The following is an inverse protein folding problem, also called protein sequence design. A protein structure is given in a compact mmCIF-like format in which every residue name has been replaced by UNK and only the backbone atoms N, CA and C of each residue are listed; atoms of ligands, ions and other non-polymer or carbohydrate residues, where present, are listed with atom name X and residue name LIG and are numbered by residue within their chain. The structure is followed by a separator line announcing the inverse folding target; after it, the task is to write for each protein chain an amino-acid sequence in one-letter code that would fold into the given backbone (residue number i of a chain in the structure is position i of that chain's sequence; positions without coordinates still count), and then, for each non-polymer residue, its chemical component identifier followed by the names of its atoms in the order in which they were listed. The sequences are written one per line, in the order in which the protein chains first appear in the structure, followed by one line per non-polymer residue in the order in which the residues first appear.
data_IF_412204641531
#
_entry.id   IF_412204641531
#
_cell.length_a   1.000
_cell.length_b   1.000
_cell.length_c   1.000
_cell.angle_alpha   90.00
_cell.angle_beta   90.00
_cell.angle_gamma   90.00
#
_symmetry.space_group_name_H-M   'P 1'
#
loop_
_entity.id
_entity.type
_entity.pdbx_description
1 polymer ?
#
# COMPACT_ATOMS: atom_id res chain seq x y z
N UNK A 1 22.52 17.97 -13.94
CA UNK A 1 21.19 17.37 -13.83
C UNK A 1 20.61 17.29 -12.79
N UNK A 2 19.44 18.33 -12.49
CA UNK A 2 18.66 17.89 -10.80
C UNK A 2 18.02 16.79 -10.93
N UNK A 3 18.21 16.09 -10.17
CA UNK A 3 17.86 15.21 -9.90
C UNK A 3 16.15 14.59 -9.92
N UNK A 4 15.75 14.76 -10.88
CA UNK A 4 13.94 14.34 -10.96
C UNK A 4 13.56 14.21 -9.53
N UNK A 5 12.51 15.19 -8.71
CA UNK A 5 12.34 14.87 -7.52
C UNK A 5 11.36 13.81 -7.25
N UNK A 6 11.49 12.46 -6.06
CA UNK A 6 11.00 11.72 -6.37
C UNK A 6 9.67 11.76 -5.79
N UNK A 7 8.22 11.00 -6.20
CA UNK A 7 7.01 11.45 -5.97
C UNK A 7 7.25 10.41 -5.02
N UNK A 8 5.98 9.97 -3.89
CA UNK A 8 5.35 8.87 -2.95
C UNK A 8 3.62 9.20 -3.08
N UNK A 9 2.92 8.63 -3.52
CA UNK A 9 1.44 8.39 -3.09
C UNK A 9 1.15 7.55 -2.45
N UNK A 10 0.40 8.37 -1.65
CA UNK A 10 -0.41 6.89 -0.19
C UNK A 10 -1.72 7.02 -0.39
N UNK A 11 -2.08 6.05 -0.55
CA UNK A 11 -3.79 6.04 -0.32
C UNK A 11 -4.04 5.38 0.67
N UNK A 12 -4.76 5.64 1.48
CA UNK A 12 -5.51 5.28 2.81
C UNK A 12 -4.27 5.80 4.21
N UNK A 13 -4.28 7.29 3.79
CA UNK A 13 -3.01 7.77 5.00
C UNK A 13 -3.59 7.81 6.40
N UNK A 14 -4.09 6.85 6.70
CA UNK A 14 -4.77 6.79 8.40
C UNK A 14 -3.57 6.72 9.18
N UNK A 15 -3.85 7.11 10.60
CA UNK A 15 -3.09 7.29 11.88
C UNK A 15 -2.09 6.62 12.21
N UNK A 16 -2.07 5.48 11.94
CA UNK A 16 -1.57 4.20 11.83
C UNK A 16 -0.36 4.04 11.40
N UNK A 17 -0.32 2.70 9.98
CA UNK A 17 0.72 2.75 9.06
C UNK A 17 1.16 3.76 8.29
N UNK A 18 -0.02 4.61 7.56
CA UNK A 18 -0.28 5.21 6.14
C UNK A 18 0.48 6.58 6.73
N UNK A 19 0.59 7.29 8.02
CA UNK A 19 1.25 8.23 8.23
C UNK A 19 2.27 8.25 9.07
N UNK A 20 2.76 7.03 9.08
CA UNK A 20 4.46 6.72 9.57
C UNK A 20 5.12 6.59 8.15
N UNK A 21 4.49 5.68 6.87
CA UNK A 21 4.76 5.46 5.89
C UNK A 21 5.54 7.27 5.65
N UNK A 22 4.37 8.11 5.26
CA UNK A 22 4.13 9.20 5.26
C UNK A 22 5.67 10.13 5.83
N UNK A 23 5.64 10.15 6.76
CA UNK A 23 7.12 10.52 7.53
C UNK A 23 8.39 10.66 7.33
N UNK A 24 8.14 8.70 7.49
CA UNK A 24 9.38 8.23 6.85
C UNK A 24 9.57 8.77 5.06
N UNK A 25 9.29 8.33 4.18
CA UNK A 25 9.58 9.10 2.75
C UNK A 25 9.61 10.46 2.98
N UNK A 26 8.77 11.46 3.62
CA UNK A 26 9.48 12.78 3.99
C UNK A 26 10.68 12.88 4.27
N UNK A 27 11.15 12.40 5.48
CA UNK A 27 12.46 11.89 5.45
C UNK A 27 13.59 11.68 4.58
N UNK A 28 12.86 10.57 3.49
CA UNK A 28 13.78 9.96 2.83
C UNK A 28 14.02 10.66 1.72
N UNK A 29 13.44 12.19 1.46
CA UNK A 29 13.40 13.23 0.09
C UNK A 29 12.58 12.81 -0.60
N UNK A 30 11.47 12.10 -0.65
CA UNK A 30 10.51 12.77 -1.39
C UNK A 30 9.38 13.22 -1.53
N UNK A 31 9.12 14.02 -2.11
CA UNK A 31 7.75 14.96 -2.15
C UNK A 31 6.26 13.93 -2.02
N UNK A 32 5.55 13.91 -0.95
CA UNK A 32 4.64 13.44 -0.56
C UNK A 32 3.38 13.64 -0.71
N UNK A 33 2.70 12.70 -1.32
CA UNK A 33 1.11 12.98 -1.89
C UNK A 33 0.49 12.03 -1.10
N UNK A 34 -0.54 12.28 -0.05
CA UNK A 34 -1.30 11.95 0.65
C UNK A 34 -2.89 11.89 1.10
N UNK A 35 -3.19 10.74 0.13
CA UNK A 35 -4.66 10.49 -0.05
C UNK A 35 -5.65 10.12 0.93
N UNK A 36 -6.67 10.83 1.40
CA UNK A 36 -7.78 10.29 2.43
C UNK A 36 -9.32 11.05 2.14
N UNK A 37 -10.40 10.61 2.45
CA UNK A 37 -11.59 10.72 2.24
C UNK A 37 -11.89 12.32 3.16
N UNK A 38 -11.16 12.44 4.00
CA UNK A 38 -11.04 14.31 4.70
C UNK A 38 -9.94 14.11 4.80
N UNK A 39 -9.08 15.45 3.80
CA UNK A 39 -7.90 15.78 3.60
C UNK A 39 -7.78 16.98 5.08
N UNK A 40 -8.86 17.53 5.26
CA UNK A 40 -8.36 18.94 6.25
C UNK A 40 -7.76 18.28 7.72
N UNK A 41 -8.43 17.07 7.87
CA UNK A 41 -8.01 16.93 9.09
C UNK A 41 -6.34 16.48 9.65
N UNK A 42 -5.15 17.13 8.61
CA UNK A 42 -4.39 17.16 9.19
C UNK A 42 -3.70 18.47 9.36
N UNK A 43 -4.37 19.02 10.91
CA UNK A 43 -3.77 19.96 11.42
C UNK A 43 -1.71 19.41 12.33
N UNK A 44 -0.97 18.92 11.91
CA UNK A 44 0.10 18.46 12.32
C UNK A 44 0.98 19.16 11.85
N UNK A 45 1.66 19.72 12.21
CA UNK A 45 2.80 20.50 12.24
C UNK A 45 4.15 19.78 11.15
N UNK A 46 4.12 18.57 11.26
CA UNK A 46 5.41 17.61 10.74
C UNK A 46 4.54 17.67 9.16
N UNK A 47 3.21 17.54 8.92
CA UNK A 47 2.88 16.95 8.37
C UNK A 47 2.53 18.84 6.98
N UNK A 48 3.15 19.48 7.22
CA UNK A 48 2.90 21.12 6.50
C UNK A 48 3.74 20.90 4.99
N UNK A 49 4.39 19.81 4.70
CA UNK A 49 5.41 19.87 3.60
C UNK A 49 4.77 18.80 2.70
N UNK A 50 3.72 18.02 2.84
CA UNK A 50 2.82 16.82 2.57
C UNK A 50 1.64 17.72 1.55
N UNK A 51 1.56 17.08 0.29
CA UNK A 51 0.18 17.27 -0.40
C UNK A 51 -0.80 16.64 -0.09
N UNK A 52 -1.82 17.49 0.53
CA UNK A 52 -3.06 16.02 0.56
C UNK A 52 -4.19 16.43 -0.25
N UNK A 53 -4.55 15.32 -0.84
CA UNK A 53 -5.78 14.96 -1.68
C UNK A 53 -6.73 14.42 -1.33
N UNK A 54 -8.15 14.83 -1.89
CA UNK A 54 -9.48 13.75 -1.49
C UNK A 54 -9.25 13.20 -2.37
N UNK A 55 -9.43 11.60 -1.28
CA UNK A 55 -9.81 10.39 -2.57
C UNK A 55 -10.28 9.43 -1.54
N UNK A 56 -11.86 8.86 -2.14
CA UNK A 56 -12.58 7.88 -1.66
C UNK A 56 -12.01 6.53 -2.57
N UNK A 57 -11.01 5.74 -1.93
CA UNK A 57 -10.81 4.53 -2.80
C UNK A 57 -11.77 3.41 -3.12
N UNK A 58 -12.99 3.84 -2.64
CA UNK A 58 -14.27 2.66 -3.31
C UNK A 58 -14.71 3.05 -4.34
N UNK A 59 -14.25 4.33 -4.72
CA UNK A 59 -14.63 4.96 -6.28
C UNK A 59 -13.68 5.35 -7.13
N UNK A 60 -13.28 4.53 -8.04
CA UNK A 60 -12.75 4.21 -9.54
C UNK A 60 -12.47 5.61 -9.55
N UNK A 61 -13.57 6.23 -10.03
CA UNK A 61 -12.97 7.81 -10.78
C UNK A 61 -12.80 8.90 -9.74
N UNK A 62 -13.21 8.66 -8.53
CA UNK A 62 -12.20 9.70 -7.45
C UNK A 62 -10.82 9.31 -7.07
N UNK A 63 -10.22 7.66 -7.30
CA UNK A 63 -8.95 7.24 -7.70
C UNK A 63 -8.41 8.22 -8.68
N UNK A 64 -8.85 7.92 -9.77
CA UNK A 64 -8.28 8.31 -11.04
C UNK A 64 -7.99 10.10 -11.04
N UNK A 65 -8.91 10.96 -10.35
CA UNK A 65 -8.66 12.33 -9.89
C UNK A 65 -8.26 12.55 -9.74
N UNK A 66 -7.83 12.17 -8.05
CA UNK A 66 -6.51 11.85 -7.18
C UNK A 66 -4.85 11.43 -8.22
N UNK A 67 -5.16 10.81 -8.58
CA UNK A 67 -3.63 10.71 -9.38
C UNK A 67 -3.53 11.63 -10.44
N UNK A 68 -4.60 12.51 -10.94
CA UNK A 68 -4.63 13.33 -11.95
C UNK A 68 -3.43 14.59 -10.67
N UNK A 69 -4.82 14.48 -10.15
CA UNK A 69 -4.21 15.66 -8.98
C UNK A 69 -2.84 15.99 -8.89
N UNK A 70 -2.31 14.74 -8.37
CA UNK A 70 -1.09 14.43 -7.90
C UNK A 70 -0.06 14.63 -8.49
N UNK A 71 -0.32 14.09 -10.19
CA UNK A 71 0.73 13.95 -11.20
C UNK A 71 0.92 15.75 -11.82
N UNK A 72 -0.22 16.16 -11.89
CA UNK A 72 -0.14 17.97 -12.05
C UNK A 72 0.56 18.66 -11.18
N UNK A 73 0.68 18.56 -9.85
CA UNK A 73 1.13 19.59 -8.74
C UNK A 73 2.62 18.43 -8.10
N UNK A 74 3.08 17.44 -8.01
CA UNK A 74 3.97 16.59 -7.66
C UNK A 74 4.86 16.25 -8.53
N UNK A 75 4.60 15.45 -9.95
CA UNK A 75 4.68 14.88 -10.78
C UNK A 75 4.31 13.26 -10.40
N UNK A 76 4.71 12.36 -11.85
CA UNK A 76 4.10 11.02 -12.00
C UNK A 76 5.05 10.25 -10.31
N UNK A 77 4.08 10.06 -9.53
CA UNK A 77 4.07 9.16 -8.96
C UNK A 77 5.20 7.96 -8.81
N UNK A 78 6.57 7.99 -8.45
CA UNK A 78 7.42 6.30 -8.58
C UNK A 78 7.42 5.65 -7.88
N UNK A 79 6.81 6.25 -6.87
CA UNK A 79 6.10 5.00 -5.53
C UNK A 79 4.86 5.45 -5.05
N UNK A 80 3.85 4.55 -5.40
CA UNK A 80 2.68 4.50 -5.20
C UNK A 80 2.36 2.88 -3.83
N UNK A 81 1.70 3.62 -2.62
CA UNK A 81 1.47 2.64 -1.29
C UNK A 81 -0.01 2.47 -0.94
N UNK A 82 -0.68 1.23 -1.58
CA UNK A 82 -1.75 1.21 -1.19
C UNK A 82 -2.54 0.65 0.46
N UNK A 83 -2.26 1.58 1.53
CA UNK A 83 -2.96 1.39 2.63
C UNK A 83 -4.53 1.02 2.98
N UNK A 84 -4.89 1.79 2.27
CA UNK A 84 -6.79 1.45 2.93
C UNK A 84 -6.87 0.04 2.62
N UNK A 85 -7.90 0.06 3.97
CA UNK A 85 -8.41 -1.67 4.25
C UNK A 85 -9.93 -0.96 4.58
N UNK A 86 -10.86 -1.94 4.90
CA UNK A 86 -11.87 -1.99 5.26
C UNK A 86 -12.06 -3.12 5.75
N UNK A 87 -13.04 -3.35 7.22
CA UNK A 87 -13.28 -4.80 7.64
C UNK A 87 -14.58 -4.30 8.46
N UNK A 88 -15.29 -5.30 7.83
CA UNK A 88 -17.04 -5.69 8.59
C UNK A 88 -16.54 -7.05 9.58
N UNK A 89 -16.98 -7.20 10.44
CA UNK A 89 -16.54 -8.68 11.42
C UNK A 89 -18.37 -9.00 11.41
N UNK A 90 -18.72 -10.34 11.46
CA UNK A 90 -19.53 -10.72 12.18
C UNK A 90 -19.87 -10.83 13.31
N UNK A 91 -21.15 -10.96 13.79
CA UNK A 91 -21.41 -10.94 15.12
C UNK A 91 -20.59 -12.26 15.79
N UNK A 92 -21.57 -13.17 15.30
CA UNK A 92 -20.95 -14.17 15.55
C UNK A 92 -19.52 -15.06 15.02
N UNK A 93 -18.00 -15.01 15.47
CA UNK A 93 -16.85 -14.67 14.87
C UNK A 93 -16.74 -16.64 14.37
N UNK A 94 -17.84 -17.31 14.15
CA UNK A 94 -17.50 -18.87 14.26
C UNK A 94 -18.68 -18.93 12.68
N UNK A 95 -19.42 -18.09 12.76
CA UNK A 95 -20.71 -17.81 11.64
C UNK A 95 -20.53 -16.59 10.85
N UNK A 96 -19.03 -16.91 9.26
CA UNK A 96 -19.03 -15.52 8.69
C UNK A 96 -20.18 -15.09 7.63
N UNK A 97 -20.78 -15.95 7.48
CA UNK A 97 -22.02 -14.97 6.45
C UNK A 97 -23.29 -14.61 6.84
N UNK A 98 -22.51 -14.36 7.99
CA UNK A 98 -24.02 -13.17 8.90
C UNK A 98 -23.50 -11.91 8.45
N UNK A 99 -22.34 -11.65 7.93
CA UNK A 99 -22.16 -9.97 7.62
C UNK A 99 -22.94 -9.83 6.38
N UNK A 100 -23.89 -8.35 6.43
CA UNK A 100 -25.00 -8.38 5.17
C UNK A 100 -24.18 -8.12 3.75
N UNK A 101 -24.59 -8.41 2.65
CA UNK A 101 -24.49 -8.53 1.26
C UNK A 101 -23.62 -6.87 1.11
N UNK A 102 -24.28 -5.79 1.23
CA UNK A 102 -23.60 -4.70 1.03
C UNK A 102 -22.75 -3.88 1.76
N UNK A 103 -22.74 -4.46 2.92
CA UNK A 103 -21.10 -4.15 3.98
C UNK A 103 -20.16 -5.08 3.57
N UNK A 104 -20.64 -6.65 2.75
CA UNK A 104 -19.38 -7.14 2.00
C UNK A 104 -19.05 -6.72 1.25
N UNK A 105 -19.70 -6.10 -0.06
CA UNK A 105 -19.38 -5.60 -1.18
C UNK A 105 -18.51 -3.33 -1.13
N UNK A 106 -19.25 -3.13 0.14
CA UNK A 106 -18.24 -1.75 0.85
C UNK A 106 -16.96 -2.37 0.82
N UNK A 107 -16.85 -3.50 1.74
CA UNK A 107 -15.33 -3.83 1.95
C UNK A 107 -14.53 -4.52 0.69
N UNK A 108 -15.41 -5.03 -0.05
CA UNK A 108 -14.51 -5.31 -1.51
C UNK A 108 -14.09 -4.55 -2.30
N UNK A 109 -15.26 -3.25 -2.61
CA UNK A 109 -14.94 -2.18 -2.74
C UNK A 109 -13.15 -1.24 -2.73
N UNK A 110 -13.33 -1.41 -0.96
CA UNK A 110 -11.75 -0.74 -0.79
C UNK A 110 -10.91 -1.62 -0.48
N UNK A 111 -11.20 -2.67 -0.31
CA UNK A 111 -9.87 -3.79 -0.68
C UNK A 111 -9.27 -4.34 -1.82
N UNK A 112 -10.20 -4.69 -2.93
CA UNK A 112 -10.02 -5.19 -4.25
C UNK A 112 -10.24 -4.13 -5.39
N UNK A 113 -11.73 -3.43 -5.21
CA UNK A 113 -11.72 -2.90 -6.51
C UNK A 113 -10.85 -1.05 -6.67
N UNK A 114 -10.51 -0.34 -5.15
CA UNK A 114 -9.78 0.03 -5.21
C UNK A 114 -8.45 0.27 -5.60
N UNK A 115 -7.84 -0.92 -4.76
CA UNK A 115 -6.56 -1.20 -5.14
C UNK A 115 -6.40 -1.46 -6.53
N UNK A 116 -7.48 -2.34 -7.40
CA UNK A 116 -7.17 -2.49 -8.65
C UNK A 116 -7.19 -0.72 -9.50
N UNK A 117 -7.64 -0.15 -9.18
CA UNK A 117 -8.14 1.28 -9.78
C UNK A 117 -6.97 1.39 -9.52
N UNK A 118 -6.00 1.83 -8.00
CA UNK A 118 -5.38 2.52 -7.85
C UNK A 118 -3.82 1.49 -8.71
N UNK A 119 -3.71 0.20 -8.87
CA UNK A 119 -2.79 -0.34 -9.98
C UNK A 119 -2.56 -0.11 -11.31
N UNK A 120 -4.03 0.07 -12.04
CA UNK A 120 -4.62 0.71 -13.03
C UNK A 120 -3.35 2.23 -13.50
N UNK A 121 -3.72 3.31 -12.46
CA UNK A 121 -2.82 4.40 -12.72
C UNK A 121 -1.62 4.42 -12.20
N UNK A 122 -1.14 3.56 -11.28
CA UNK A 122 0.36 3.71 -10.91
C UNK A 122 1.29 2.92 -12.17
N UNK A 123 0.53 1.75 -12.80
CA UNK A 123 1.36 1.24 -13.95
C UNK A 123 1.61 2.22 -14.85
N UNK A 124 0.10 2.97 -15.29
CA UNK A 124 0.51 3.71 -16.35
C UNK A 124 1.34 4.94 -16.19
N UNK A 125 1.38 5.47 -15.14
CA UNK A 125 2.46 6.27 -14.80
C UNK A 125 4.00 5.47 -14.87
N UNK A 126 4.31 4.78 -14.33
CA UNK A 126 5.61 4.01 -14.22
C UNK A 126 5.80 3.48 -15.57
N UNK A 127 5.00 3.22 -16.54
CA UNK A 127 5.32 3.20 -17.98
C UNK A 127 6.03 4.07 -18.50
N UNK A 128 5.26 5.48 -18.43
CA UNK A 128 5.96 6.48 -18.71
C UNK A 128 6.72 7.39 -18.32
N UNK A 129 7.27 6.61 -16.80
CA UNK A 129 8.42 7.16 -15.59
C UNK A 129 10.09 6.21 -16.72
N UNK A 130 9.17 4.88 -16.87
CA UNK A 130 10.83 4.08 -18.00
C UNK A 130 10.63 4.36 -19.30
N UNK A 131 9.68 5.40 -19.84
CA UNK A 131 10.22 5.89 -21.35
C UNK A 131 11.07 6.79 -21.40
N UNK A 132 10.66 7.98 -20.35
CA UNK A 132 11.37 9.31 -19.98
C UNK A 132 12.78 8.36 -19.40
N UNK A 133 12.97 7.62 -18.35
CA UNK A 133 14.07 7.48 -17.55
C UNK A 133 14.28 6.14 -17.52
N UNK A 134 15.00 5.09 -17.87
CA UNK A 134 15.24 4.01 -17.98
C UNK A 134 15.91 3.58 -16.42
N UNK A 135 16.67 4.22 -15.85
CA UNK A 135 17.03 3.91 -14.44
C UNK A 135 16.29 3.93 -13.46
N UNK A 136 15.01 4.71 -13.48
CA UNK A 136 13.87 4.67 -12.58
C UNK A 136 13.53 3.53 -12.37
N UNK A 137 13.17 2.98 -10.87
CA UNK A 137 12.74 1.50 -10.78
C UNK A 137 11.31 2.13 -9.45
N UNK A 138 10.61 2.42 -10.60
CA UNK A 138 8.95 2.30 -9.65
C UNK A 138 8.61 1.23 -9.23
N UNK A 139 7.70 1.96 -7.65
CA UNK A 139 7.55 0.32 -6.96
C UNK A 139 5.76 0.90 -6.81
N UNK A 140 5.28 -0.42 -6.53
CA UNK A 140 3.81 -0.01 -5.77
C UNK A 140 4.10 -0.66 -4.60
N UNK A 141 3.49 -0.54 -3.74
CA UNK A 141 3.64 -1.65 -1.97
C UNK A 141 2.34 -1.72 -1.72
N UNK A 142 1.56 -2.99 -1.84
CA UNK A 142 0.10 -3.12 -0.91
C UNK A 142 0.40 -3.39 0.78
N UNK A 143 -0.01 -2.57 1.44
CA UNK A 143 -0.03 -3.01 2.64
C UNK A 143 -0.96 -4.29 2.99
N UNK A 144 0.04 -5.84 3.43
CA UNK A 144 -0.73 -6.93 3.38
C UNK A 144 -0.70 -7.19 4.55
N UNK A 145 -1.24 -8.21 4.82
CA UNK A 145 -2.00 -9.13 6.36
C UNK A 145 -1.49 -10.98 5.96
N UNK A 146 -1.61 -11.60 6.95
CA UNK A 146 -1.91 -12.82 6.44
C UNK A 146 -3.25 -13.51 6.43
N UNK A 147 -4.28 -12.94 6.86
CA UNK A 147 -5.49 -13.30 5.82
C UNK A 147 -5.75 -14.35 4.65
N UNK A 148 -4.83 -14.05 3.28
CA UNK A 148 -5.05 -14.45 2.38
C UNK A 148 -4.22 -16.38 2.15
N UNK A 149 -3.48 -16.42 3.29
CA UNK A 149 -2.89 -17.50 3.70
C UNK A 149 -3.61 -18.31 4.89
N UNK A 150 -3.87 -17.46 5.93
CA UNK A 150 -4.30 -18.00 7.27
C UNK A 150 -5.63 -17.77 7.33
N UNK A 151 -6.64 -18.49 6.50
CA UNK A 151 -8.00 -17.70 6.31
C UNK A 151 -8.82 -18.02 8.00
N UNK A 152 -9.87 -16.89 8.56
CA UNK A 152 -9.87 -16.98 9.30
C UNK A 152 -11.56 -16.88 9.35
N UNK A 153 -13.02 -17.13 9.68
CA UNK A 153 -14.22 -16.91 9.61
C UNK A 153 -14.46 -15.52 10.21
N UNK A 154 -13.73 -15.05 10.82
CA UNK A 154 -13.77 -13.41 11.45
C UNK A 154 -13.16 -12.59 10.48
N UNK A 155 -12.93 -12.98 9.77
CA UNK A 155 -12.09 -11.95 8.46
C UNK A 155 -12.67 -12.08 7.14
N UNK A 156 -13.92 -12.67 7.25
CA UNK A 156 -14.41 -13.21 5.92
C UNK A 156 -14.33 -11.82 4.86
N UNK A 157 -14.75 -10.44 5.23
CA UNK A 157 -14.71 -9.52 4.22
C UNK A 157 -13.08 -9.30 4.15
N UNK A 158 -12.26 -8.73 4.98
CA UNK A 158 -11.15 -8.25 4.75
C UNK A 158 -10.32 -9.86 4.40
N UNK A 159 -10.10 -10.88 4.86
CA UNK A 159 -9.50 -11.92 4.08
C UNK A 159 -9.83 -12.26 2.74
N UNK A 160 -11.21 -11.96 1.50
CA UNK A 160 -11.70 -12.29 0.21
C UNK A 160 -10.75 -10.56 0.05
N UNK A 161 -11.04 -10.01 0.38
CA UNK A 161 -10.41 -8.38 -0.21
C UNK A 161 -9.01 -8.43 -0.41
N UNK A 162 -8.00 -9.23 0.84
CA UNK A 162 -6.95 -8.84 0.83
C UNK A 162 -6.15 -10.11 -0.33
N UNK A 163 -6.87 -11.18 -0.50
CA UNK A 163 -6.41 -12.57 -1.30
C UNK A 163 -6.48 -11.72 -2.79
N UNK A 164 -7.71 -11.09 -3.28
CA UNK A 164 -8.04 -10.45 -3.97
C UNK A 164 -6.62 -9.27 -4.65
N UNK A 165 -6.31 -8.93 -3.62
CA UNK A 165 -5.26 -7.53 -3.47
C UNK A 165 -4.27 -8.45 -3.72
N UNK A 166 -3.62 -9.50 -3.04
CA UNK A 166 -2.61 -10.47 -2.74
C UNK A 166 -2.55 -11.19 -4.61
N UNK A 167 -3.49 -11.45 -4.82
CA UNK A 167 -3.52 -11.89 -6.35
C UNK A 167 -3.10 -11.02 -7.47
N UNK A 168 -3.58 -9.96 -7.56
CA UNK A 168 -3.30 -8.63 -7.72
C UNK A 168 -2.20 -8.30 -7.90
N UNK A 169 -1.55 -8.25 -6.73
CA UNK A 169 0.00 -7.82 -6.62
C UNK A 169 1.35 -8.93 -7.28
N UNK A 170 0.39 -10.39 -7.31
CA UNK A 170 1.25 -11.46 -7.77
C UNK A 170 1.45 -11.52 -9.56
N UNK A 171 -0.17 -11.14 -10.15
CA UNK A 171 0.07 -10.94 -11.69
C UNK A 171 0.69 -9.82 -11.95
N UNK A 172 0.92 -8.68 -11.69
CA UNK A 172 1.33 -7.50 -12.28
C UNK A 172 3.23 -7.66 -11.65
N UNK A 173 3.83 -8.44 -10.79
CA UNK A 173 4.95 -8.62 -10.96
C UNK A 173 5.16 -9.56 -11.46
N UNK A 174 4.25 -10.89 -11.99
CA UNK A 174 5.00 -11.63 -13.26
C UNK A 174 4.91 -10.68 -14.25
N UNK A 175 3.78 -9.66 -14.61
CA UNK A 175 3.77 -9.09 -16.17
C UNK A 175 4.55 -7.87 -16.48
N UNK A 176 5.29 -7.37 -15.37
CA UNK A 176 5.88 -5.78 -15.53
C UNK A 176 7.63 -6.44 -14.92
N UNK A 177 7.85 -7.15 -14.43
CA UNK A 177 8.91 -6.83 -13.37
C UNK A 177 10.02 -7.18 -14.35
N UNK A 178 10.25 -7.67 -15.58
CA UNK A 178 10.95 -7.50 -16.45
C UNK A 178 11.34 -6.64 -17.63
N UNK A 179 9.98 -5.57 -17.26
CA UNK A 179 10.48 -3.95 -17.59
C UNK A 179 11.10 -2.43 -16.43
N UNK A 180 11.10 -3.61 -15.30
CA UNK A 180 11.78 -2.95 -14.28
C UNK A 180 10.74 -2.58 -13.21
N UNK A 181 9.64 -2.85 -13.20
CA UNK A 181 8.34 -2.30 -12.78
C UNK A 181 8.49 -3.17 -11.43
N UNK A 182 8.18 -2.82 -10.08
CA UNK A 182 8.21 -3.46 -8.92
C UNK A 182 6.99 -3.59 -8.04
N UNK A 183 6.52 -4.52 -7.66
CA UNK A 183 4.99 -4.94 -7.22
C UNK A 183 5.26 -5.81 -5.61
N UNK A 184 4.45 -4.98 -4.57
CA UNK A 184 4.68 -6.02 -3.31
C UNK A 184 3.68 -5.52 -2.60
N UNK A 185 3.16 -7.02 -2.14
CA UNK A 185 2.27 -7.63 -1.30
C UNK A 185 3.31 -7.70 0.38
N UNK A 186 2.83 -6.68 1.55
CA UNK A 186 4.12 -6.62 2.43
C UNK A 186 3.33 -6.79 3.96
N UNK A 187 3.36 -7.70 4.09
CA UNK A 187 2.68 -8.28 6.20
C UNK A 187 3.90 -8.46 6.48
N UNK A 188 3.66 -7.96 8.02
CA UNK A 188 4.18 -8.07 9.21
C UNK A 188 4.14 -9.66 9.66
N UNK A 189 4.36 -10.37 10.40
CA UNK A 189 4.16 -11.46 10.89
C UNK A 189 4.53 -11.32 12.26
N UNK A 190 4.38 -12.53 13.18
CA UNK A 190 5.31 -12.43 14.50
C UNK A 190 6.57 -13.16 14.33
N UNK A 191 7.39 -13.19 14.97
CA UNK A 191 8.86 -13.96 14.96
C UNK A 191 8.70 -15.79 14.93
N UNK A 192 7.43 -15.90 15.58
CA UNK A 192 6.53 -17.62 15.12
C UNK A 192 5.93 -17.54 14.04
N UNK A 193 5.64 -16.75 13.13
CA UNK A 193 4.87 -16.52 11.83
C UNK A 193 2.95 -16.34 11.87
N UNK A 194 2.93 -16.28 13.07
CA UNK A 194 1.71 -15.50 13.49
C UNK A 194 1.03 -14.34 13.65
N UNK A 195 0.14 -13.98 13.97
CA UNK A 195 -0.64 -12.37 13.39
C UNK A 195 0.35 -11.41 14.82
N UNK A 196 0.74 -10.45 13.92
CA UNK A 196 1.78 -9.12 14.71
C UNK A 196 0.92 -8.66 15.54
N UNK A 197 1.54 -7.40 15.93
CA UNK A 197 1.24 -6.18 16.29
C UNK A 197 0.92 -5.39 15.61
N UNK A 198 0.68 -4.63 15.09
CA UNK A 198 0.60 -3.52 13.86
C UNK A 198 1.15 -2.25 14.39
N UNK A 199 2.15 -2.13 13.96
CA UNK A 199 3.38 -1.00 14.35
C UNK A 199 3.93 -0.21 12.93
N UNK A 200 3.22 1.32 13.40
CA UNK A 200 3.64 1.97 11.99
C UNK A 200 4.87 2.31 11.56
N UNK A 201 5.93 2.77 12.63
CA UNK A 201 7.30 2.56 12.41
C UNK A 201 7.61 1.69 11.47
N UNK A 202 7.22 0.27 11.98
CA UNK A 202 8.00 -1.03 11.41
C UNK A 202 7.51 -1.02 10.26
N UNK A 203 6.54 -1.00 9.89
CA UNK A 203 6.16 -0.86 8.03
C UNK A 203 6.68 0.16 7.53
N UNK A 204 6.77 1.42 8.10
CA UNK A 204 7.41 2.84 7.31
C UNK A 204 9.10 2.43 7.41
N UNK A 205 9.81 1.57 8.10
CA UNK A 205 11.00 1.33 7.92
C UNK A 205 11.17 -0.05 6.82
N UNK A 206 10.24 -0.94 6.48
CA UNK A 206 10.42 -2.46 6.33
C UNK A 206 9.73 -1.73 4.41
N UNK A 207 9.00 -0.36 4.25
CA UNK A 207 9.00 -0.13 2.89
C UNK A 207 9.64 0.80 2.41
N UNK A 208 10.72 1.51 3.66
CA UNK A 208 12.01 2.09 2.65
C UNK A 208 13.02 1.03 2.16
N UNK A 209 13.40 0.14 3.07
CA UNK A 209 14.02 -0.94 3.06
C UNK A 209 13.64 -1.91 1.45
N UNK A 210 12.80 -2.02 1.11
CA UNK A 210 12.04 -2.84 -0.14
C UNK A 210 12.42 -1.54 -1.23
N UNK A 211 11.74 -0.15 -0.98
CA UNK A 211 12.58 0.82 -2.03
C UNK A 211 14.18 0.75 -2.63
N UNK A 212 14.77 0.69 -1.23
CA UNK A 212 16.41 0.37 -1.59
C UNK A 212 16.69 -0.47 -1.90
N UNK A 213 15.86 -1.49 -1.98
CA UNK A 213 16.71 -3.26 -2.52
C UNK A 213 17.23 -3.59 -1.67
N UNK A 214 17.07 -3.67 -0.38
CA UNK A 214 17.34 -4.27 0.71
C UNK A 214 16.62 -5.73 1.53
N UNK A 215 15.45 -5.14 0.85
CA UNK A 215 14.25 -5.96 1.04
C UNK A 215 13.54 -6.84 0.13
N UNK A 216 12.67 -8.06 0.20
CA UNK A 216 12.07 -8.70 -0.61
C UNK A 216 12.43 -8.85 -2.53
N UNK A 217 13.68 -7.84 -2.31
CA UNK A 217 14.45 -8.72 -4.05
C UNK A 217 13.28 -8.56 -4.93
N UNK A 218 13.27 -9.82 -5.62
CA UNK A 218 11.90 -9.96 -6.69
C UNK A 218 11.17 -10.60 -6.48
N UNK A 219 10.47 -10.73 -5.42
CA UNK A 219 9.74 -11.58 -4.46
C UNK A 219 8.66 -10.78 -4.90
N UNK A 220 6.98 -11.04 -4.87
CA UNK A 220 6.04 -10.17 -4.83
C UNK A 220 5.58 -10.23 -3.64
N UNK A 221 5.52 -11.02 -3.08
CA UNK A 221 4.95 -11.13 -1.42
C UNK A 221 6.25 -11.29 -0.04
N UNK A 222 6.40 -10.00 0.42
CA UNK A 222 7.32 -10.23 1.41
C UNK A 222 6.74 -10.15 2.53
N UNK A 223 7.60 -10.98 3.29
CA UNK A 223 6.69 -10.99 4.77
C UNK A 223 8.15 -10.26 5.59
N UNK A 224 7.81 -10.40 6.73
CA UNK A 224 8.82 -9.55 7.48
C UNK A 224 8.50 -9.32 9.21
N UNK A 225 9.25 -9.85 9.66
CA UNK A 225 9.49 -9.56 11.46
C UNK A 225 10.57 -8.04 12.10
N UNK A 226 10.17 -8.11 13.06
CA UNK A 226 11.36 -7.45 14.19
C UNK A 226 11.79 -8.32 14.83
N UNK A 227 13.30 -8.73 14.57
CA UNK A 227 13.97 -9.28 15.95
C UNK A 227 14.68 -8.55 17.63
N UNK A 228 15.03 -9.16 18.21
CA UNK A 228 15.29 -8.70 19.28
C UNK A 228 15.85 -7.60 19.53
N UNK A 229 16.80 -7.03 18.43
CA UNK A 229 17.55 -5.79 18.19
C UNK A 229 17.03 -4.88 17.75
N UNK A 230 15.67 -4.74 17.15
CA UNK A 230 14.96 -4.22 16.60
C UNK A 230 14.75 -3.72 14.99
N UNK A 231 15.59 -4.81 14.57
CA UNK A 231 15.79 -4.46 13.08
C UNK A 231 14.56 -5.25 12.17
N UNK A 232 14.45 -4.84 10.98
CA UNK A 232 13.33 -5.63 10.14
C UNK A 232 14.27 -6.57 9.75
N UNK A 233 13.72 -8.14 9.46
CA UNK A 233 13.96 -9.10 9.00
C UNK A 233 12.70 -9.84 8.18
N UNK A 234 12.98 -10.41 6.82
CA UNK A 234 12.43 -10.70 6.05
C UNK A 234 12.14 -12.49 6.93
N UNK A 235 11.30 -12.87 6.70
CA UNK A 235 11.32 -14.34 6.62
C UNK A 235 10.67 -15.11 5.38
N UNK A 236 11.35 -15.94 5.21
CA UNK A 236 11.41 -17.02 4.42
C UNK A 236 10.15 -17.76 4.58
N UNK A 237 8.92 -18.44 3.37
CA UNK A 237 7.81 -18.98 3.63
C UNK A 237 7.86 -19.95 2.41
#
# INVERSE_FOLDING_TARGET
MASASKVVFILGAGPRIGMAVAKRFLKDGYKVAIGKRNPQSLQDPELKDMYSVAVDVSQPSSVASAFKEVTENLGIPQLVVYNAALATFPADPTNPFTVAPDSFQQDIAVNATGAYAALYHATTGFLQLKEQDRTVAPAFIATGNLTPFMPKPLFVTLGTGKSALAYLINIANKAYRERGLRFYYVAKTSPLGGPPQVDGPEYAEAFSQIVKGELGGEEWEVRFTVNNEGNIVEISH
#
